data_IF_262322405123
#
_entry.id   IF_262322405123
#
_cell.length_a   1.000
_cell.length_b   1.000
_cell.length_c   1.000
_cell.angle_alpha   90.00
_cell.angle_beta   90.00
_cell.angle_gamma   90.00
#
_symmetry.space_group_name_H-M   'P 1'
#
loop_
_entity.id
_entity.type
_entity.pdbx_description
1 polymer ?
#
# COMPACT_ATOMS: atom_id res chain seq x y z
N UNK A 1 19.01 -12.26 -17.84
CA UNK A 1 19.51 -12.82 -17.59
C UNK A 1 19.23 -12.33 -16.44
N UNK A 2 19.47 -11.40 -15.40
CA UNK A 2 19.48 -10.97 -14.57
C UNK A 2 18.92 -10.54 -14.08
N UNK A 3 18.03 -10.47 -14.59
CA UNK A 3 16.67 -9.98 -13.70
C UNK A 3 15.55 -11.05 -13.28
N UNK A 4 16.25 -11.99 -13.00
CA UNK A 4 15.62 -12.53 -12.62
C UNK A 4 15.45 -12.62 -11.04
N UNK A 5 16.60 -12.26 -10.83
CA UNK A 5 16.54 -11.78 -9.21
C UNK A 5 15.66 -10.86 -8.76
N UNK A 6 15.48 -10.63 -9.72
CA UNK A 6 14.35 -9.03 -9.50
C UNK A 6 13.19 -8.86 -9.12
N UNK A 7 12.65 -9.90 -8.40
CA UNK A 7 10.95 -10.64 -8.04
C UNK A 7 9.86 -9.29 -8.04
N UNK A 8 9.23 -9.17 -9.14
CA UNK A 8 8.52 -7.86 -8.43
C UNK A 8 6.74 -8.35 -8.67
N UNK A 9 6.41 -8.48 -7.54
CA UNK A 9 5.00 -9.30 -7.10
C UNK A 9 3.57 -8.61 -7.60
N UNK A 10 3.93 -7.12 -8.16
CA UNK A 10 2.61 -6.34 -7.93
C UNK A 10 2.09 -6.35 -9.52
N UNK A 11 1.07 -6.30 -10.01
CA UNK A 11 0.50 -6.43 -11.15
C UNK A 11 0.89 -5.16 -12.05
N UNK A 12 1.31 -4.01 -10.59
CA UNK A 12 1.33 -3.07 -11.93
C UNK A 12 3.25 -2.55 -11.66
N UNK A 13 3.60 -1.75 -12.55
CA UNK A 13 4.43 -1.26 -12.80
C UNK A 13 5.62 -1.09 -11.70
N UNK A 14 6.95 -1.06 -11.75
CA UNK A 14 7.56 -0.40 -10.20
C UNK A 14 7.18 1.21 -10.81
N UNK A 15 6.71 1.53 -11.52
CA UNK A 15 7.09 3.10 -11.17
C UNK A 15 5.33 3.70 -11.64
N UNK A 16 4.81 2.79 -11.21
CA UNK A 16 3.03 2.85 -10.88
C UNK A 16 3.17 4.49 -9.48
N UNK A 17 2.05 4.88 -9.90
CA UNK A 17 2.01 5.57 -8.48
C UNK A 17 1.24 5.12 -7.70
N UNK A 18 1.30 5.45 -6.70
CA UNK A 18 0.62 4.79 -5.19
C UNK A 18 0.67 6.49 -4.50
N UNK A 19 0.13 6.39 -3.58
CA UNK A 19 -0.48 7.00 -2.59
C UNK A 19 0.07 6.63 -0.90
N UNK A 20 0.85 7.62 -0.47
CA UNK A 20 1.15 7.61 0.94
C UNK A 20 0.51 8.61 1.74
N UNK A 21 1.23 8.48 2.98
CA UNK A 21 1.26 10.22 3.45
C UNK A 21 2.58 10.41 3.61
N UNK A 22 3.02 12.02 4.53
CA UNK A 22 4.23 12.46 4.68
C UNK A 22 4.62 11.92 6.05
N UNK A 23 4.26 11.38 6.61
CA UNK A 23 4.55 11.03 7.77
C UNK A 23 5.56 9.21 7.69
N UNK A 24 4.76 8.80 6.58
CA UNK A 24 5.71 7.34 6.01
C UNK A 24 6.64 7.98 5.83
N UNK A 25 6.91 8.75 4.83
CA UNK A 25 8.01 9.09 4.28
C UNK A 25 8.76 9.85 5.21
N UNK A 26 8.65 10.73 5.76
CA UNK A 26 9.77 11.44 6.23
C UNK A 26 10.08 11.11 7.80
N UNK A 27 8.77 10.91 8.80
CA UNK A 27 9.14 10.60 9.61
C UNK A 27 9.34 8.87 10.18
N UNK A 28 9.48 7.88 8.98
CA UNK A 28 9.52 6.31 9.75
C UNK A 28 8.04 5.92 10.34
N UNK A 29 7.13 6.45 9.95
CA UNK A 29 6.06 5.96 10.37
C UNK A 29 5.69 4.62 9.83
N UNK A 30 5.08 3.77 10.71
CA UNK A 30 4.98 2.56 10.01
C UNK A 30 3.41 2.60 9.04
N UNK A 31 3.69 1.38 8.20
CA UNK A 31 2.62 1.08 7.10
C UNK A 31 1.79 0.15 7.98
N UNK A 32 0.51 0.43 8.16
CA UNK A 32 -0.27 -0.57 8.67
C UNK A 32 -1.53 -0.58 8.09
N UNK A 33 -1.81 -0.34 6.89
CA UNK A 33 -2.96 0.00 6.36
C UNK A 33 -2.43 0.33 4.76
N UNK A 34 -2.71 -0.87 3.87
CA UNK A 34 -2.72 -1.26 2.83
C UNK A 34 -3.98 -1.37 1.78
N UNK A 35 -4.11 -0.23 0.85
CA UNK A 35 -5.86 -0.32 0.40
C UNK A 35 -5.30 -1.20 -1.06
N UNK A 36 -6.06 -1.44 -1.81
CA UNK A 36 -5.88 -1.73 -3.54
C UNK A 36 -7.29 -1.40 -3.68
N UNK A 37 -7.42 0.24 -4.45
CA UNK A 37 -8.69 0.51 -4.57
C UNK A 37 -9.50 -0.25 -5.99
N UNK A 38 -11.00 -0.47 -6.10
CA UNK A 38 -11.73 -1.22 -7.14
C UNK A 38 -11.63 -0.87 -8.08
N UNK A 39 -11.96 0.59 -7.71
CA UNK A 39 -12.38 1.63 -9.16
C UNK A 39 -11.43 1.97 -10.12
N UNK A 40 -9.95 2.24 -9.48
CA UNK A 40 -8.61 2.72 -10.39
C UNK A 40 -7.71 1.66 -10.21
N UNK A 41 -8.12 1.03 -9.13
CA UNK A 41 -6.54 -0.25 -9.33
C UNK A 41 -5.70 0.81 -8.85
N UNK A 42 -5.81 1.81 -7.97
CA UNK A 42 -4.79 2.37 -7.63
C UNK A 42 -4.36 1.61 -5.94
N UNK A 43 -3.00 2.40 -5.44
CA UNK A 43 -2.71 1.51 -4.08
C UNK A 43 -2.57 2.75 -3.41
N UNK A 44 -2.76 2.39 -2.07
CA UNK A 44 -2.51 3.60 -0.57
C UNK A 44 -1.75 2.50 0.12
N UNK A 45 -0.85 3.23 0.80
CA UNK A 45 0.23 3.00 1.91
C UNK A 45 -0.10 4.05 2.89
N UNK A 46 -0.98 3.41 4.11
CA UNK A 46 -1.16 4.41 5.46
C UNK A 46 -0.37 4.26 6.72
N UNK A 47 -0.18 4.82 7.30
CA UNK A 47 0.62 4.46 8.88
C UNK A 47 -0.47 4.81 9.81
N UNK A 48 -0.03 4.91 10.66
CA UNK A 48 -0.94 4.61 11.92
C UNK A 48 -1.54 6.12 12.18
N UNK A 49 -1.11 7.25 11.85
CA UNK A 49 -1.46 8.96 12.28
C UNK A 49 -2.77 9.11 11.36
N UNK A 50 -3.62 10.31 11.78
CA UNK A 50 -4.64 10.71 11.26
C UNK A 50 -3.62 11.50 10.15
N UNK A 51 -3.84 11.65 8.77
CA UNK A 51 -3.29 12.51 7.90
C UNK A 51 -4.27 13.49 7.73
N UNK A 52 -3.92 14.37 6.94
CA UNK A 52 -5.12 15.17 6.57
C UNK A 52 -4.68 15.23 4.88
N UNK A 53 -5.73 16.29 4.15
CA UNK A 53 -4.98 15.88 2.90
C UNK A 53 -3.72 16.50 2.55
N UNK A 54 -3.48 17.71 3.33
CA UNK A 54 -2.03 17.99 3.04
C UNK A 54 -0.67 16.92 3.19
N UNK A 55 -0.83 15.95 3.81
CA UNK A 55 0.27 15.07 4.50
C UNK A 55 0.04 14.01 2.73
N UNK A 56 -0.85 14.12 2.19
CA UNK A 56 -0.65 12.91 1.07
C UNK A 56 0.69 13.22 0.25
N UNK A 57 1.11 12.10 -0.17
CA UNK A 57 1.86 12.02 -1.49
C UNK A 57 1.87 11.13 -2.27
N UNK A 58 2.36 11.32 -3.67
CA UNK A 58 2.19 10.33 -4.67
C UNK A 58 3.76 10.20 -4.79
N UNK A 59 3.84 8.75 -4.74
CA UNK A 59 5.31 8.22 -5.17
C UNK A 59 5.12 7.01 -6.15
N UNK A 60 6.18 6.60 -6.14
CA UNK A 60 5.99 4.83 -7.26
C UNK A 60 5.93 4.14 -6.58
N UNK A 61 5.49 2.96 -6.61
CA UNK A 61 5.38 1.89 -5.52
C UNK A 61 6.72 1.53 -5.31
N UNK A 62 7.80 1.57 -6.51
CA UNK A 62 8.97 1.03 -5.83
C UNK A 62 10.03 1.88 -4.90
N UNK A 63 9.53 3.07 -4.56
CA UNK A 63 9.70 3.88 -3.55
C UNK A 63 9.12 3.32 -2.27
N UNK A 64 7.71 2.80 -2.08
CA UNK A 64 6.98 2.50 -0.77
C UNK A 64 7.65 0.94 -0.82
N UNK A 65 8.04 0.36 -1.51
CA UNK A 65 9.05 -1.00 -0.88
C UNK A 65 10.65 -0.42 -0.68
N UNK A 66 11.02 0.39 -1.00
CA UNK A 66 12.47 0.74 -0.83
C UNK A 66 12.12 1.87 0.92
N UNK A 67 10.78 2.06 0.90
CA UNK A 67 10.21 2.64 2.65
C UNK A 67 10.44 1.57 3.34
N UNK A 68 9.51 0.21 3.09
CA UNK A 68 9.54 -0.69 4.08
C UNK A 68 8.58 -1.78 3.04
N UNK A 69 9.71 -2.73 2.73
CA UNK A 69 9.75 -4.29 1.80
C UNK A 69 8.71 -4.97 2.53
N UNK A 70 8.07 -5.18 3.59
CA UNK A 70 7.31 -5.73 4.16
C UNK A 70 6.08 -5.46 3.68
N UNK A 71 5.71 -4.54 3.04
CA UNK A 71 4.34 -4.60 2.41
C UNK A 71 4.12 -5.64 1.01
N UNK A 72 5.37 -6.28 0.54
CA UNK A 72 5.70 -7.17 -0.50
C UNK A 72 4.75 -8.34 0.00
N UNK A 73 4.66 -8.36 0.88
CA UNK A 73 3.85 -9.37 1.47
C UNK A 73 2.28 -9.58 0.96
N UNK A 74 1.50 -7.87 0.80
CA UNK A 74 0.24 -8.22 0.52
C UNK A 74 0.32 -7.24 -1.33
N UNK A 75 1.47 -7.32 -1.87
CA UNK A 75 1.57 -7.65 -3.12
C UNK A 75 0.28 -7.89 -3.90
N UNK A 76 -0.28 -9.19 -3.86
CA UNK A 76 -1.00 -10.01 -4.40
C UNK A 76 -2.41 -9.62 -3.75
N UNK A 77 -2.76 -8.47 -3.23
CA UNK A 77 -3.72 -8.10 -2.54
C UNK A 77 -4.89 -8.00 -4.21
N UNK A 78 -6.02 -8.09 -4.26
CA UNK A 78 -6.88 -8.01 -5.37
C UNK A 78 -7.27 -6.51 -4.89
N UNK A 79 -8.23 -6.20 -5.77
CA UNK A 79 -8.75 -5.15 -6.15
C UNK A 79 -10.08 -4.79 -5.55
N UNK A 80 -9.65 -4.03 -4.37
CA UNK A 80 -11.28 -3.95 -3.79
C UNK A 80 -11.17 -4.54 -2.30
N UNK A 81 -9.89 -4.90 -2.23
CA UNK A 81 -9.12 -5.58 -1.03
C UNK A 81 -8.41 -4.71 0.09
N UNK A 82 -8.00 -4.87 1.58
CA UNK A 82 -7.37 -3.73 2.12
C UNK A 82 -6.99 -4.65 2.91
N UNK A 83 -5.34 -4.76 3.33
CA UNK A 83 -5.08 -5.29 4.55
C UNK A 83 -4.34 -4.49 5.86
N UNK A 84 -4.51 -5.16 6.89
CA UNK A 84 -4.10 -4.03 8.05
C UNK A 84 -3.54 -4.71 9.08
N UNK A 85 -2.92 -4.43 9.85
CA UNK A 85 -1.85 -4.58 10.95
C UNK A 85 -1.50 -3.72 12.28
N UNK A 86 -0.84 -4.53 13.19
CA UNK A 86 -1.08 -3.40 14.48
C UNK A 86 0.49 -2.87 14.43
N UNK A 87 1.43 -3.52 13.74
CA UNK A 87 3.09 -2.80 13.64
C UNK A 87 3.51 -3.59 12.54
N UNK A 88 5.05 -3.33 12.36
CA UNK A 88 5.48 -3.41 11.49
C UNK A 88 6.23 -5.28 11.22
N UNK A 89 5.97 -5.38 12.82
CA UNK A 89 6.37 -7.04 12.91
C UNK A 89 4.83 -7.79 12.87
N UNK A 90 4.34 -6.98 12.69
CA UNK A 90 2.80 -7.96 13.16
C UNK A 90 2.54 -8.66 11.59
N UNK A 91 1.25 -9.81 11.69
CA UNK A 91 0.82 -10.28 10.81
C UNK A 91 -0.56 -9.39 10.21
N UNK A 92 -0.31 -9.42 8.77
CA UNK A 92 -1.43 -9.04 8.32
C UNK A 92 -2.67 -9.45 8.02
N UNK A 93 -3.75 -8.60 8.09
CA UNK A 93 -5.01 -9.34 8.27
C UNK A 93 -6.05 -8.76 6.85
N UNK A 94 -6.27 -9.62 5.93
CA UNK A 94 -6.97 -9.19 4.52
C UNK A 94 -8.67 -8.84 5.01
N UNK A 95 -8.70 -8.04 4.45
CA UNK A 95 -10.30 -7.69 4.49
C UNK A 95 -10.68 -7.09 2.82
N UNK A 96 -12.01 -8.15 2.40
CA UNK A 96 -12.51 -7.34 1.73
C UNK A 96 -13.32 -5.89 1.70
N UNK A 97 -13.04 -4.61 0.52
CA UNK A 97 -13.29 -3.70 1.18
C UNK A 97 -14.15 -3.06 -0.17
N UNK A 98 -15.64 -3.68 -0.01
CA UNK A 98 -16.46 -2.68 -1.22
C UNK A 98 -17.03 -1.50 -0.90
N UNK A 99 -17.06 -0.74 -2.10
CA UNK A 99 -17.14 0.39 -2.09
C UNK A 99 -18.70 0.88 -1.24
N UNK A 100 -18.79 1.78 -0.60
CA UNK A 100 -20.17 2.29 0.07
C UNK A 100 -21.42 1.90 -0.67
N UNK A 101 -21.05 2.49 -2.01
CA UNK A 101 -22.55 2.27 -2.68
C UNK A 101 -23.04 0.35 -2.21
N UNK A 102 -21.96 0.01 -1.78
CA UNK A 102 -22.77 -1.76 -2.63
C UNK A 102 -23.70 -2.11 -1.11
N UNK A 103 -23.49 -0.89 -0.16
CA UNK A 103 -24.56 -1.52 0.76
C UNK A 103 -26.13 -1.33 0.57
N UNK A 104 -25.91 -0.08 -0.19
CA UNK A 104 -27.69 0.10 -0.46
C UNK A 104 -28.02 -0.70 -0.01
#
# INVERSE_FOLDING_TARGET
KSNQTDSWPFDQPRNCAAFTMRQVLEDSEPILLVSHDLEDHGWQFIGSSDASAEDARLVCLEEIIRVDATVLEVADLPPGWRAIRNSVDGAWTRLEHLPASKKI
#
